data_IF_558458977647
#
_entry.id   IF_558458977647
#
_cell.length_a   1.000
_cell.length_b   1.000
_cell.length_c   1.000
_cell.angle_alpha   90.00
_cell.angle_beta   90.00
_cell.angle_gamma   90.00
#
_symmetry.space_group_name_H-M   'P 1'
#
loop_
_entity.id
_entity.type
_entity.pdbx_description
1 polymer ?
#
# COMPACT_ATOMS: atom_id res chain seq x y z
N UNK A 1 -41.36 -11.65 56.49
CA UNK A 1 -41.21 -11.56 54.82
C UNK A 1 -41.31 -10.03 54.27
N UNK A 2 -39.42 -10.23 54.14
CA UNK A 2 -39.36 -8.67 53.78
C UNK A 2 -37.35 -8.71 53.96
N UNK A 3 -36.89 -10.01 52.96
CA UNK A 3 -35.40 -9.81 52.73
C UNK A 3 -35.15 -10.50 51.68
N UNK A 4 -35.55 -10.86 51.08
CA UNK A 4 -35.26 -11.32 49.53
C UNK A 4 -35.28 -10.69 48.52
N UNK A 5 -36.09 -8.90 48.54
CA UNK A 5 -36.09 -8.20 47.55
C UNK A 5 -34.25 -7.15 47.17
N UNK A 6 -33.86 -7.24 48.34
CA UNK A 6 -32.86 -6.27 48.79
C UNK A 6 -31.72 -7.01 48.14
N UNK A 7 -31.25 -8.50 47.85
CA UNK A 7 -29.91 -9.21 47.41
C UNK A 7 -30.39 -9.09 45.95
N UNK A 8 -31.26 -9.49 45.54
CA UNK A 8 -31.22 -9.30 44.05
C UNK A 8 -30.38 -7.94 43.08
N UNK A 9 -31.06 -6.90 44.09
CA UNK A 9 -30.12 -5.78 43.17
C UNK A 9 -28.94 -5.42 43.39
N UNK A 10 -27.77 -5.99 44.57
CA UNK A 10 -26.82 -5.53 44.36
C UNK A 10 -26.03 -6.33 43.76
N UNK A 11 -26.68 -8.05 43.43
CA UNK A 11 -25.34 -9.00 42.55
C UNK A 11 -25.67 -8.17 41.00
N UNK A 12 -26.83 -7.60 40.69
CA UNK A 12 -27.32 -7.11 39.35
C UNK A 12 -26.27 -5.50 39.40
N UNK A 13 -25.75 -5.13 40.34
CA UNK A 13 -24.82 -4.20 40.28
C UNK A 13 -23.67 -4.16 40.16
N UNK A 14 -23.32 -5.51 40.61
CA UNK A 14 -22.03 -6.34 40.59
C UNK A 14 -21.65 -6.85 39.62
N UNK A 15 -22.47 -7.05 39.05
CA UNK A 15 -22.92 -7.88 37.79
C UNK A 15 -22.86 -6.76 36.62
N UNK A 16 -23.32 -6.24 36.98
CA UNK A 16 -23.09 -4.98 35.73
C UNK A 16 -22.42 -3.84 35.99
N UNK A 17 -21.48 -4.15 36.82
CA UNK A 17 -19.82 -3.41 36.83
C UNK A 17 -18.90 -4.16 36.27
N UNK A 18 -19.24 -5.98 36.18
CA UNK A 18 -18.12 -6.63 35.71
C UNK A 18 -18.88 -6.75 34.02
N UNK A 19 -20.10 -6.24 33.45
CA UNK A 19 -20.61 -6.27 32.20
C UNK A 19 -20.44 -4.83 31.41
N UNK A 20 -19.15 -4.67 31.18
CA UNK A 20 -18.96 -3.85 29.93
C UNK A 20 -18.85 -4.45 28.92
N UNK A 21 -19.21 -5.36 28.27
CA UNK A 21 -18.70 -6.20 27.24
C UNK A 21 -19.27 -4.60 26.02
N UNK A 22 -18.12 -4.71 25.46
CA UNK A 22 -18.63 -3.97 24.15
C UNK A 22 -19.96 -3.86 23.50
N UNK A 23 -20.44 -3.34 23.58
CA UNK A 23 -21.75 -2.86 22.49
C UNK A 23 -21.62 -2.54 21.25
N UNK A 24 -20.73 -1.86 21.36
CA UNK A 24 -20.23 -1.34 19.94
C UNK A 24 -18.74 -1.69 19.16
N UNK A 25 -18.45 -1.41 17.85
CA UNK A 25 -17.03 -1.74 17.42
C UNK A 25 -16.51 -0.40 18.32
N UNK A 26 -16.67 0.98 18.39
CA UNK A 26 -16.00 1.88 18.65
C UNK A 26 -15.74 1.61 20.48
N UNK A 27 -16.52 1.08 21.01
CA UNK A 27 -16.31 0.09 22.60
C UNK A 27 -15.08 -0.23 22.75
N UNK A 28 -15.25 -1.01 21.32
CA UNK A 28 -13.73 -2.50 21.51
C UNK A 28 -12.63 -1.87 21.10
N UNK A 29 -12.90 -0.91 20.57
CA UNK A 29 -11.11 -0.02 19.78
C UNK A 29 -10.63 0.64 21.15
N UNK A 30 -11.66 1.17 21.61
CA UNK A 30 -11.53 1.58 22.88
C UNK A 30 -10.72 0.85 23.88
N UNK A 31 -11.11 -0.20 24.30
CA UNK A 31 -10.45 -1.83 25.26
C UNK A 31 -8.76 -1.99 24.46
N UNK A 32 -8.91 -2.01 23.08
CA UNK A 32 -7.65 -2.49 22.25
C UNK A 32 -6.52 -1.20 22.31
N UNK A 33 -7.13 0.05 22.32
CA UNK A 33 -6.29 1.37 22.92
C UNK A 33 -5.52 1.23 24.43
N UNK A 34 -6.60 0.97 24.91
CA UNK A 34 -5.94 0.77 26.58
C UNK A 34 -5.18 -0.16 26.75
N UNK A 35 -5.49 -1.49 26.13
CA UNK A 35 -4.26 -2.15 26.17
C UNK A 35 -3.13 -2.38 25.51
N UNK A 36 -3.05 -1.54 24.30
CA UNK A 36 -1.52 -0.68 23.70
C UNK A 36 -0.98 0.07 25.13
N UNK A 37 -1.56 1.22 25.91
CA UNK A 37 -1.24 1.81 26.64
C UNK A 37 -0.61 0.99 27.73
N UNK A 38 -1.37 0.31 28.26
CA UNK A 38 -0.98 -1.08 29.21
C UNK A 38 0.10 -1.80 28.74
N UNK A 39 0.51 -1.93 27.53
CA UNK A 39 1.74 -2.90 27.45
C UNK A 39 1.39 -4.39 26.94
N UNK A 40 0.01 -4.65 26.89
CA UNK A 40 -0.51 -6.35 26.35
C UNK A 40 -0.84 -6.43 25.20
N UNK A 41 -0.82 -5.18 24.24
CA UNK A 41 -0.35 -5.62 22.63
C UNK A 41 0.36 -4.41 21.92
N UNK A 42 1.09 -4.58 21.05
CA UNK A 42 2.01 -3.42 20.31
C UNK A 42 0.86 -2.80 19.98
N UNK A 43 1.55 -1.61 19.06
CA UNK A 43 0.67 -0.64 17.71
C UNK A 43 0.36 -1.13 16.59
N UNK A 44 1.57 -2.21 16.06
CA UNK A 44 1.14 -2.57 15.08
C UNK A 44 -0.16 -4.03 15.00
N UNK A 45 0.10 -4.56 16.18
CA UNK A 45 -1.31 -6.01 16.22
C UNK A 45 -2.13 -4.93 16.58
N UNK A 46 -2.68 -3.57 17.24
CA UNK A 46 -3.92 -2.47 17.12
C UNK A 46 -3.90 -2.55 15.73
N UNK A 47 -3.30 -1.96 14.60
CA UNK A 47 -3.40 -1.31 13.43
C UNK A 47 -3.54 -2.48 12.51
N UNK A 48 -3.33 -3.81 12.59
CA UNK A 48 -4.16 -5.24 12.12
C UNK A 48 -5.28 -5.05 12.45
N UNK A 49 -5.80 -5.40 13.56
CA UNK A 49 -7.17 -5.87 14.38
C UNK A 49 -8.25 -4.17 13.71
N UNK A 50 -7.75 -3.51 13.71
CA UNK A 50 -8.46 -1.98 12.78
C UNK A 50 -8.51 -2.33 11.42
N UNK A 51 -7.55 -2.80 10.84
CA UNK A 51 -7.41 -3.29 9.31
C UNK A 51 -8.78 -4.62 9.26
N UNK A 52 -8.41 -5.61 9.99
CA UNK A 52 -9.87 -6.37 10.28
C UNK A 52 -10.87 -5.87 10.14
N UNK A 53 -11.27 -4.74 10.93
CA UNK A 53 -12.68 -4.21 10.50
C UNK A 53 -12.39 -3.20 9.53
N UNK A 54 -11.75 -2.71 9.26
CA UNK A 54 -11.89 -2.01 7.98
C UNK A 54 -11.96 -2.73 6.39
N UNK A 55 -11.67 -3.74 6.41
CA UNK A 55 -11.94 -4.50 5.41
C UNK A 55 -13.67 -5.12 5.46
N UNK A 56 -14.24 -5.23 6.31
CA UNK A 56 -15.79 -5.67 6.33
C UNK A 56 -16.44 -4.50 5.98
N UNK A 57 -16.48 -3.27 5.86
CA UNK A 57 -16.39 -2.20 5.32
C UNK A 57 -16.28 -1.47 3.91
N UNK A 58 -15.00 -1.76 3.36
CA UNK A 58 -14.72 -1.57 2.03
C UNK A 58 -15.09 -2.27 0.57
N UNK A 59 -15.19 -1.82 -0.11
CA UNK A 59 -15.58 -2.15 -1.68
C UNK A 59 -14.31 -2.33 -2.28
N UNK A 60 -14.99 -3.49 -3.23
CA UNK A 60 -13.64 -3.83 -4.16
C UNK A 60 -12.99 -2.32 -5.27
N UNK A 61 -13.72 -1.54 -5.22
CA UNK A 61 -13.96 -0.41 -6.06
C UNK A 61 -13.04 0.72 -5.27
N UNK A 62 -12.72 0.99 -3.94
CA UNK A 62 -11.60 1.62 -3.10
C UNK A 62 -10.01 1.18 -3.34
N UNK A 63 -10.25 -0.05 -3.83
CA UNK A 63 -8.87 -0.73 -3.81
C UNK A 63 -8.33 -0.97 -4.92
N UNK A 64 -9.21 -1.42 -6.12
CA UNK A 64 -8.86 -1.93 -7.08
C UNK A 64 -7.86 -1.09 -8.06
N UNK A 65 -7.02 -1.88 -8.78
CA UNK A 65 -5.91 -1.15 -10.03
C UNK A 65 -7.13 -1.02 -10.99
N UNK A 66 -7.61 0.34 -11.25
CA UNK A 66 -8.16 1.00 -12.18
C UNK A 66 -7.88 0.20 -13.71
N UNK A 67 -9.30 0.18 -14.64
CA UNK A 67 -8.85 -0.82 -16.03
C UNK A 67 -7.83 0.38 -16.66
N UNK A 68 -7.33 1.59 -16.86
CA UNK A 68 -6.30 2.07 -17.25
C UNK A 68 -5.02 1.35 -17.14
N UNK A 69 -4.73 1.20 -15.27
CA UNK A 69 -3.37 1.27 -15.02
C UNK A 69 -3.02 -0.49 -15.23
N UNK A 70 -4.06 -1.28 -15.72
CA UNK A 70 -4.03 -2.79 -15.67
C UNK A 70 -3.03 -3.16 -16.52
N UNK A 71 -1.92 -3.95 -16.37
CA UNK A 71 -1.08 -4.75 -17.22
C UNK A 71 -1.44 -5.68 -17.34
N UNK A 72 -1.97 -5.68 -18.97
CA UNK A 72 -2.81 -7.23 -19.77
C UNK A 72 -1.42 -7.39 -21.00
N UNK A 73 -1.96 -8.59 -21.22
CA UNK A 73 -1.18 -9.40 -22.31
C UNK A 73 -2.33 -9.61 -23.53
N UNK A 74 -2.01 -8.74 -24.43
CA UNK A 74 -2.73 -9.43 -25.34
C UNK A 74 -2.38 -10.94 -26.30
N UNK A 75 -3.71 -11.70 -26.77
CA UNK A 75 -3.67 -12.92 -27.03
C UNK A 75 -2.72 -12.71 -28.30
N UNK A 76 -2.56 -11.88 -29.01
CA UNK A 76 -1.71 -12.02 -30.90
C UNK A 76 -0.20 -11.06 -30.28
N UNK A 77 -0.23 -10.81 -29.05
CA UNK A 77 1.45 -10.13 -29.31
C UNK A 77 2.52 -11.84 -29.27
N UNK A 78 3.46 -10.90 -29.91
CA UNK A 78 4.16 -12.26 -30.14
C UNK A 78 5.22 -12.67 -28.82
N UNK A 79 5.53 -13.69 -28.52
CA UNK A 79 6.21 -14.27 -27.54
C UNK A 79 7.12 -13.31 -26.81
N UNK A 80 8.35 -13.17 -27.52
CA UNK A 80 9.56 -12.34 -27.07
C UNK A 80 8.81 -11.24 -26.51
N UNK A 81 7.66 -10.36 -27.11
CA UNK A 81 6.86 -9.22 -26.02
C UNK A 81 6.63 -9.58 -24.83
N UNK A 82 5.32 -10.45 -24.98
CA UNK A 82 4.97 -11.31 -23.71
C UNK A 82 5.90 -11.64 -22.70
N UNK A 83 7.17 -11.91 -22.79
CA UNK A 83 8.40 -12.59 -21.99
C UNK A 83 8.65 -10.62 -21.38
N UNK A 84 9.27 -10.08 -22.79
CA UNK A 84 9.87 -8.77 -21.87
C UNK A 84 8.80 -8.05 -21.38
N UNK A 85 7.39 -7.82 -21.66
CA UNK A 85 6.33 -7.52 -20.72
C UNK A 85 6.11 -7.81 -19.22
N UNK A 86 6.27 -9.14 -19.10
CA UNK A 86 6.57 -10.02 -17.69
C UNK A 86 7.85 -9.94 -16.78
N UNK A 87 8.94 -9.90 -17.82
CA UNK A 87 9.89 -9.88 -16.87
C UNK A 87 10.48 -8.41 -16.42
N UNK A 88 9.88 -7.43 -17.21
CA UNK A 88 9.79 -5.76 -16.67
C UNK A 88 8.69 -5.49 -15.43
N UNK A 89 7.60 -6.22 -15.88
CA UNK A 89 6.64 -5.78 -14.52
C UNK A 89 7.08 -6.20 -13.59
N UNK A 90 7.62 -7.92 -13.35
CA UNK A 90 7.57 -8.09 -12.06
C UNK A 90 6.27 -9.11 -11.52
N UNK A 91 5.28 -8.64 -12.33
CA UNK A 91 4.09 -9.51 -11.91
C UNK A 91 3.53 -10.93 -12.03
N UNK A 92 3.14 -11.43 -10.98
CA UNK A 92 3.13 -12.88 -11.32
C UNK A 92 1.57 -13.28 -12.13
N UNK A 93 0.98 -12.82 -12.60
CA UNK A 93 -0.93 -12.93 -12.81
C UNK A 93 -0.89 -11.76 -13.73
N UNK A 94 -1.41 -11.89 -15.07
CA UNK A 94 -1.50 -11.34 -16.33
C UNK A 94 -3.02 -11.46 -16.69
N UNK A 95 -4.00 -10.62 -16.70
CA UNK A 95 -5.36 -10.81 -17.59
C UNK A 95 -4.92 -10.84 -19.21
N UNK A 96 -5.35 -11.82 -20.07
CA UNK A 96 -5.42 -11.87 -21.08
C UNK A 96 -6.44 -11.59 -22.32
N UNK A 97 -6.33 -10.67 -22.95
CA UNK A 97 -7.54 -10.00 -24.07
C UNK A 97 -7.33 -10.66 -25.34
N UNK A 98 -8.50 -10.36 -26.33
CA UNK A 98 -8.54 -10.43 -27.07
C UNK A 98 -9.10 -9.50 -28.22
N UNK A 99 -8.11 -8.20 -28.46
CA UNK A 99 -8.58 -7.38 -29.01
C UNK A 99 -8.31 -5.95 -28.35
N UNK A 100 -9.52 -6.11 -27.73
CA UNK A 100 -10.32 -5.60 -26.88
C UNK A 100 -10.28 -5.41 -24.93
N UNK A 101 -10.24 -4.25 -23.91
CA UNK A 101 -9.72 -4.67 -22.84
C UNK A 101 -10.84 -4.85 -22.13
N UNK A 102 -11.87 -4.86 -22.76
CA UNK A 102 -13.50 -5.60 -22.00
C UNK A 102 -13.51 -6.90 -22.04
N UNK A 103 -13.15 -7.60 -23.19
CA UNK A 103 -13.12 -9.07 -23.25
C UNK A 103 -11.65 -10.17 -23.00
N UNK A 104 -12.00 -9.78 -21.76
CA UNK A 104 -10.67 -10.88 -21.04
C UNK A 104 -11.00 -11.72 -20.89
N UNK A 105 -9.87 -13.05 -21.70
CA UNK A 105 -10.34 -14.68 -22.67
C UNK A 105 -9.63 -15.18 -21.20
N UNK A 106 -9.10 -14.65 -20.18
CA UNK A 106 -8.26 -15.85 -19.15
C UNK A 106 -7.29 -14.93 -18.37
N UNK A 107 -6.57 -15.79 -17.49
CA UNK A 107 -5.36 -15.31 -16.79
C UNK A 107 -3.70 -15.67 -17.28
N UNK A 108 -3.17 -15.53 -17.76
CA UNK A 108 -1.65 -16.08 -17.50
C UNK A 108 -0.53 -15.73 -16.58
N UNK A 109 -0.06 -17.05 -16.05
CA UNK A 109 0.59 -16.95 -15.12
C UNK A 109 1.91 -17.29 -15.19
N UNK A 110 2.97 -15.79 -15.20
CA UNK A 110 4.07 -15.78 -15.56
C UNK A 110 5.48 -17.43 -15.10
N UNK A 111 5.04 -17.76 -14.32
CA UNK A 111 6.10 -19.04 -13.98
C UNK A 111 5.41 -20.41 -15.03
N UNK A 112 4.03 -20.07 -15.30
CA UNK A 112 3.57 -20.91 -16.46
C UNK A 112 4.28 -21.23 -17.77
N UNK A 113 4.14 -19.48 -18.20
CA UNK A 113 5.02 -18.83 -19.30
C UNK A 113 6.59 -19.42 -19.48
N UNK A 114 7.15 -19.47 -18.25
CA UNK A 114 8.54 -19.96 -17.93
C UNK A 114 9.38 -21.02 -18.39
N UNK A 115 8.00 -21.57 -17.74
CA UNK A 115 8.65 -23.32 -17.59
C UNK A 115 7.66 -24.28 -18.86
N UNK A 116 7.22 -23.28 -20.13
CA UNK A 116 7.11 -23.20 -21.13
C UNK A 116 8.10 -23.14 -22.13
N UNK A 117 8.72 -21.66 -21.97
CA UNK A 117 9.72 -21.20 -22.82
C UNK A 117 11.14 -22.20 -22.83
N UNK A 118 11.53 -22.97 -21.42
CA UNK A 118 12.14 -23.98 -21.08
C UNK A 118 12.46 -25.32 -21.80
N UNK A 119 11.19 -25.74 -22.45
CA UNK A 119 11.01 -26.74 -23.41
C UNK A 119 11.78 -26.50 -25.00
N UNK A 120 12.91 -27.13 -25.32
CA UNK A 120 13.29 -26.69 -26.51
C UNK A 120 12.44 -27.35 -27.65
N UNK A 121 10.83 -27.84 -27.49
CA UNK A 121 10.42 -27.97 -28.36
C UNK A 121 9.97 -27.35 -29.55
N UNK A 122 10.40 -27.05 -30.86
CA UNK A 122 9.74 -26.18 -31.67
C UNK A 122 8.18 -26.22 -32.06
N UNK A 123 7.57 -26.89 -31.00
CA UNK A 123 6.03 -27.14 -31.58
C UNK A 123 5.23 -25.47 -31.54
N UNK A 124 4.47 -25.18 -32.43
CA UNK A 124 3.83 -23.93 -32.38
C UNK A 124 3.35 -23.51 -30.95
N UNK A 125 3.99 -22.58 -30.35
CA UNK A 125 3.44 -21.85 -28.94
C UNK A 125 2.07 -21.32 -29.26
N UNK A 126 1.05 -22.42 -28.25
CA UNK A 126 -0.62 -21.85 -28.18
C UNK A 126 -0.49 -21.19 -26.91
N UNK A 127 -0.81 -19.95 -26.83
CA UNK A 127 -1.20 -19.27 -25.59
C UNK A 127 -2.40 -19.57 -24.76
N UNK A 128 -3.38 -19.58 -25.61
CA UNK A 128 -4.57 -20.65 -24.93
C UNK A 128 -4.60 -21.70 -24.07
N UNK A 129 -3.64 -22.37 -24.34
CA UNK A 129 -3.03 -23.82 -23.69
C UNK A 129 -2.80 -23.36 -22.13
N UNK A 130 -2.51 -22.06 -21.85
CA UNK A 130 -1.63 -21.93 -20.38
C UNK A 130 -3.20 -21.13 -19.85
N UNK A 131 -3.63 -20.72 -20.36
CA UNK A 131 -4.71 -19.59 -19.94
C UNK A 131 -5.72 -20.46 -19.15
N UNK A 132 -5.93 -19.63 -17.53
CA UNK A 132 -7.05 -20.05 -16.61
C UNK A 132 -8.00 -19.05 -16.81
N UNK A 133 -9.27 -19.78 -16.41
CA UNK A 133 -10.17 -19.23 -16.43
C UNK A 133 -10.20 -17.69 -15.56
N UNK A 134 -11.01 -16.58 -16.26
CA UNK A 134 -10.80 -15.69 -15.16
C UNK A 134 -12.03 -15.03 -13.93
N UNK A 135 -11.63 -14.98 -13.13
CA UNK A 135 -12.85 -14.79 -11.93
C UNK A 135 -12.78 -13.36 -12.48
N UNK A 136 -14.65 -13.22 -12.75
CA UNK A 136 -15.02 -11.79 -12.23
C UNK A 136 -15.95 -11.33 -10.63
N UNK A 137 -15.59 -10.70 -10.46
CA UNK A 137 -16.13 -9.65 -8.95
C UNK A 137 -16.73 -8.72 -9.46
N UNK A 138 -18.00 -8.02 -8.94
CA UNK A 138 -18.61 -6.66 -9.17
C UNK A 138 -17.63 -5.82 -8.48
N UNK A 139 -17.75 -4.31 -8.67
CA UNK A 139 -16.83 -3.11 -7.73
C UNK A 139 -17.52 -3.14 -6.59
N UNK A 140 -18.67 -3.20 -6.15
CA UNK A 140 -19.79 -3.30 -5.15
C UNK A 140 -19.31 -4.08 -3.95
N UNK A 141 -18.28 -5.28 -4.45
CA UNK A 141 -18.24 -6.39 -3.55
C UNK A 141 -17.41 -6.28 -2.02
N UNK A 142 -17.46 -6.40 -1.20
CA UNK A 142 -17.36 -6.35 -0.04
C UNK A 142 -16.07 -6.81 0.25
N UNK A 143 -14.84 -6.26 0.97
CA UNK A 143 -13.19 -7.43 0.86
C UNK A 143 -13.38 -8.30 1.53
N UNK A 144 -13.96 -8.22 2.66
CA UNK A 144 -14.51 -9.79 3.65
C UNK A 144 -14.94 -10.97 2.77
N UNK A 145 -15.71 -10.53 1.83
CA UNK A 145 -16.17 -11.89 0.87
C UNK A 145 -15.41 -11.83 -0.29
N UNK A 146 -14.97 -10.91 -0.74
CA UNK A 146 -13.83 -11.26 -2.01
C UNK A 146 -12.70 -12.08 -1.53
N UNK A 147 -12.17 -11.89 0.02
CA UNK A 147 -10.83 -12.36 0.87
C UNK A 147 -11.29 -13.83 1.28
N UNK A 148 -12.62 -14.47 1.63
CA UNK A 148 -13.47 -15.38 1.47
C UNK A 148 -13.09 -16.73 0.40
N UNK A 149 -13.57 -15.78 -0.84
CA UNK A 149 -13.81 -16.51 -2.10
C UNK A 149 -11.95 -16.82 -2.37
N UNK A 150 -11.34 -15.56 -2.31
CA UNK A 150 -9.73 -15.73 -2.91
C UNK A 150 -9.37 -17.18 -2.65
N UNK A 151 -9.52 -17.33 -0.88
CA UNK A 151 -9.30 -18.22 0.10
C UNK A 151 -9.87 -20.11 -0.18
N UNK A 152 -10.82 -19.87 -0.86
CA UNK A 152 -11.65 -20.96 -0.85
C UNK A 152 -11.41 -21.30 -2.20
N UNK A 153 -11.40 -20.80 -3.53
CA UNK A 153 -11.14 -20.86 -5.10
C UNK A 153 -9.77 -20.84 -5.17
N UNK A 154 -8.94 -21.06 -4.21
CA UNK A 154 -7.42 -20.65 -4.63
C UNK A 154 -6.80 -19.71 -5.54
N UNK A 155 -7.56 -18.51 -5.82
CA UNK A 155 -7.37 -17.82 -6.76
C UNK A 155 -6.70 -16.13 -6.30
N UNK A 156 -6.14 -15.80 -7.26
CA UNK A 156 -5.43 -14.67 -6.15
C UNK A 156 -5.04 -13.40 -7.07
N UNK A 157 -6.07 -13.28 -8.09
CA UNK A 157 -6.94 -12.28 -9.27
C UNK A 157 -7.80 -11.98 -9.13
N UNK A 158 -8.38 -11.18 -9.19
CA UNK A 158 -10.05 -11.59 -9.81
C UNK A 158 -9.93 -9.76 -10.92
N UNK A 159 -10.64 -10.02 -12.17
CA UNK A 159 -11.04 -9.09 -12.39
C UNK A 159 -12.77 -8.13 -12.38
N UNK A 160 -12.08 -7.12 -12.11
CA UNK A 160 -13.53 -6.13 -11.52
C UNK A 160 -14.36 -5.76 -12.88
N UNK A 161 -15.71 -5.46 -12.41
CA UNK A 161 -16.97 -5.40 -13.28
C UNK A 161 -17.85 -4.58 -12.98
N UNK A 162 -18.25 -3.28 -13.63
CA UNK A 162 -19.25 -2.43 -13.12
C UNK A 162 -20.79 -3.07 -13.44
N UNK A 163 -21.99 -2.37 -13.19
CA UNK A 163 -23.47 -2.95 -13.55
C UNK A 163 -23.69 -3.03 -14.87
N UNK A 164 -22.98 -2.55 -15.79
CA UNK A 164 -23.39 -3.16 -17.66
C UNK A 164 -22.56 -4.56 -17.87
N UNK A 165 -21.65 -4.99 -16.77
CA UNK A 165 -20.57 -5.89 -17.50
C UNK A 165 -19.09 -5.65 -17.84
N UNK A 166 -18.92 -3.92 -17.72
CA UNK A 166 -17.64 -3.73 -18.27
C UNK A 166 -16.75 -3.78 -17.35
N UNK A 167 -15.31 -4.20 -18.10
CA UNK A 167 -14.21 -4.15 -17.10
C UNK A 167 -13.92 -3.05 -16.29
N UNK A 168 -13.81 -2.62 -15.32
CA UNK A 168 -13.63 -1.55 -14.33
C UNK A 168 -12.10 -1.49 -13.91
N UNK A 169 -11.75 -2.97 -13.35
CA UNK A 169 -9.95 -2.77 -13.07
C UNK A 169 -9.64 -4.49 -12.80
N UNK A 170 -8.69 -4.92 -11.67
CA UNK A 170 -8.32 -5.94 -11.49
C UNK A 170 -7.86 -5.57 -9.90
N UNK A 171 -8.20 -7.04 -9.07
CA UNK A 171 -7.87 -6.74 -7.81
C UNK A 171 -7.33 -8.04 -7.42
N UNK A 172 -6.13 -8.02 -6.30
CA UNK A 172 -5.25 -9.59 -6.20
C UNK A 172 -5.68 -9.31 -4.44
N UNK A 173 -5.14 -10.95 -4.01
CA UNK A 173 -5.34 -11.18 -2.40
C UNK A 173 -4.49 -10.19 -1.98
N UNK A 174 -3.43 -10.01 -2.61
CA UNK A 174 -2.06 -9.05 -2.01
C UNK A 174 -2.84 -7.71 -1.65
N UNK A 175 -3.20 -7.43 -2.31
CA UNK A 175 -4.09 -5.36 -2.35
C UNK A 175 -5.40 -5.41 -1.00
N UNK A 176 -5.92 -6.71 -1.21
CA UNK A 176 -7.08 -7.42 0.26
C UNK A 176 -6.18 -7.75 1.28
N UNK A 177 -4.87 -8.15 1.23
CA UNK A 177 -3.90 -8.39 2.91
C UNK A 177 -3.63 -6.96 3.02
N UNK A 178 -3.01 -6.08 2.36
CA UNK A 178 -2.50 -4.76 2.44
C UNK A 178 -3.57 -4.19 3.52
N UNK A 179 -4.99 -4.22 3.26
CA UNK A 179 -5.49 -3.46 3.89
C UNK A 179 -5.86 -3.60 5.08
N UNK A 180 -5.49 -5.05 5.74
CA UNK A 180 -5.58 -6.08 7.02
C UNK A 180 -3.93 -5.47 7.40
N UNK A 181 -3.19 -5.75 6.61
CA UNK A 181 -1.80 -5.80 7.19
C UNK A 181 -1.29 -4.79 7.56
N UNK A 182 -1.70 -3.86 6.72
CA UNK A 182 -0.61 -2.53 5.77
C UNK A 182 0.24 -2.82 5.13
N UNK A 183 1.25 -1.83 4.60
CA UNK A 183 2.25 -2.16 3.95
C UNK A 183 3.24 -3.21 4.50
N UNK A 184 3.11 -4.00 3.98
CA UNK A 184 4.76 -5.13 4.59
C UNK A 184 5.80 -4.84 4.14
N UNK A 185 6.45 -4.54 5.09
CA UNK A 185 8.19 -3.69 4.99
C UNK A 185 8.18 -5.43 4.44
N UNK A 186 8.95 -5.54 3.39
CA UNK A 186 9.80 -6.83 3.17
C UNK A 186 10.82 -6.89 3.85
N UNK A 187 11.30 -8.27 4.03
CA UNK A 187 12.09 -8.30 5.12
C UNK A 187 13.40 -7.94 4.53
N UNK A 188 13.60 -7.72 3.12
CA UNK A 188 14.76 -7.42 2.19
C UNK A 188 13.95 -5.64 2.38
N UNK A 189 13.30 -5.15 2.13
CA UNK A 189 13.53 -3.58 2.70
C UNK A 189 14.10 -3.44 3.97
N UNK A 190 15.15 -3.11 4.06
CA UNK A 190 16.39 -2.81 5.26
C UNK A 190 15.71 -1.86 6.05
N UNK A 191 15.23 -1.91 7.19
CA UNK A 191 14.80 -1.13 8.20
C UNK A 191 14.73 0.29 7.72
N UNK A 192 14.09 1.01 7.75
CA UNK A 192 13.77 2.53 6.70
C UNK A 192 14.97 2.80 6.04
N UNK A 193 15.24 2.56 5.17
CA UNK A 193 15.77 3.62 4.22
C UNK A 193 15.44 4.84 5.13
N UNK A 194 16.66 5.18 5.18
CA UNK A 194 16.48 6.37 6.09
C UNK A 194 16.32 7.02 5.07
N UNK A 195 14.86 8.10 4.97
CA UNK A 195 14.61 9.13 4.12
C UNK A 195 15.91 10.27 3.72
N UNK A 196 17.27 9.94 4.51
CA UNK A 196 18.27 10.68 4.79
C UNK A 196 19.46 9.50 4.12
N UNK A 197 19.69 9.76 3.23
CA UNK A 197 20.65 8.89 2.52
C UNK A 197 22.60 9.29 2.72
N UNK A 198 23.23 8.89 3.26
CA UNK A 198 24.60 9.20 3.15
C UNK A 198 25.18 8.96 2.12
N UNK A 199 25.96 10.06 1.14
CA UNK A 199 26.40 9.59 0.33
C UNK A 199 28.08 9.69 0.24
N UNK A 200 28.38 10.27 0.74
CA UNK A 200 29.94 10.49 1.30
C UNK A 200 29.83 11.74 2.62
N UNK A 201 31.08 11.67 3.32
CA UNK A 201 31.47 12.36 4.33
C UNK A 201 30.47 13.76 4.74
N UNK A 202 30.63 14.39 3.55
CA UNK A 202 29.21 15.77 3.92
C UNK A 202 28.46 15.97 3.16
N UNK A 203 27.88 14.95 1.85
CA UNK A 203 26.62 15.21 1.39
C UNK A 203 25.81 13.87 0.99
N UNK A 204 24.70 14.13 1.32
CA UNK A 204 23.09 13.13 1.67
C UNK A 204 22.19 13.59 0.73
N UNK A 205 21.69 12.55 0.58
CA UNK A 205 20.65 12.44 -0.07
C UNK A 205 19.24 12.51 0.72
N UNK A 206 17.99 13.28 0.78
CA UNK A 206 17.04 13.14 1.57
C UNK A 206 16.12 13.03 0.60
N UNK A 207 15.25 12.84 1.30
CA UNK A 207 13.39 12.28 0.11
C UNK A 207 13.23 13.84 0.62
N UNK A 208 12.15 14.76 -0.12
CA UNK A 208 11.65 15.45 -0.14
C UNK A 208 10.60 15.71 0.94
N UNK A 209 9.92 14.25 1.17
CA UNK A 209 8.53 14.13 1.93
C UNK A 209 9.66 13.70 3.92
N UNK A 210 10.61 13.98 3.85
CA UNK A 210 11.19 13.96 5.20
C UNK A 210 10.76 14.82 6.34
N UNK A 211 10.10 14.52 7.56
CA UNK A 211 9.64 15.29 8.20
C UNK A 211 10.38 16.69 8.82
N UNK A 212 10.33 17.71 9.42
CA UNK A 212 11.04 18.38 9.60
C UNK A 212 11.42 18.47 11.25
N UNK A 213 10.94 17.62 11.77
CA UNK A 213 11.38 16.64 13.17
C UNK A 213 13.08 15.83 12.51
N UNK A 214 12.28 15.17 11.64
CA UNK A 214 13.40 13.82 11.50
C UNK A 214 14.70 14.58 10.85
N UNK A 215 14.32 15.45 9.95
CA UNK A 215 15.56 16.11 9.07
C UNK A 215 16.34 17.36 10.52
N UNK A 216 15.56 18.02 11.88
CA UNK A 216 16.29 18.99 12.51
C UNK A 216 17.14 17.76 13.23
N UNK A 217 16.43 16.25 13.49
CA UNK A 217 17.46 15.37 14.87
C UNK A 217 18.13 14.66 13.82
N UNK A 218 18.39 14.60 12.89
CA UNK A 218 19.64 14.55 12.09
C UNK A 218 20.81 15.55 11.71
N UNK A 219 20.36 16.33 10.91
CA UNK A 219 21.72 17.55 10.59
C UNK A 219 21.88 18.43 11.72
N UNK A 220 21.06 18.36 13.12
CA UNK A 220 21.73 18.79 14.24
C UNK A 220 20.89 20.62 14.03
N UNK A 221 19.96 20.82 13.34
CA UNK A 221 19.21 22.15 12.95
C UNK A 221 17.98 22.56 13.34
N UNK A 222 17.21 23.43 13.59
CA UNK A 222 16.44 24.01 14.16
C UNK A 222 15.51 24.64 12.77
N UNK A 223 14.78 23.75 11.96
CA UNK A 223 13.85 24.65 11.00
C UNK A 223 12.05 24.47 11.53
N UNK A 224 11.53 25.41 11.30
CA UNK A 224 10.53 25.55 12.31
C UNK A 224 9.31 26.43 11.37
N UNK A 225 8.13 26.08 10.92
CA UNK A 225 7.30 26.29 10.28
C UNK A 225 5.96 26.13 10.53
N UNK A 226 5.05 26.55 11.04
CA UNK A 226 3.88 26.46 11.82
C UNK A 226 2.67 25.70 11.03
N UNK A 227 2.99 26.17 9.22
CA UNK A 227 2.24 25.24 8.39
C UNK A 227 3.01 24.41 7.33
N UNK A 228 3.68 23.68 7.62
CA UNK A 228 4.76 23.24 6.52
C UNK A 228 5.53 21.57 7.59
N UNK A 229 5.07 20.55 7.66
CA UNK A 229 5.68 19.07 8.19
C UNK A 229 7.09 18.47 7.52
N UNK A 230 7.35 19.26 6.01
CA UNK A 230 8.11 18.63 5.57
C UNK A 230 9.56 19.61 5.26
N UNK A 231 10.55 18.79 5.00
CA UNK A 231 11.67 19.46 4.16
C UNK A 231 11.39 19.94 2.55
N UNK A 232 10.92 19.05 1.82
CA UNK A 232 10.13 20.20 0.92
C UNK A 232 9.32 20.72 0.67
N UNK A 233 8.29 20.63 1.39
CA UNK A 233 7.05 21.94 1.62
C UNK A 233 8.35 23.09 2.31
N UNK A 234 8.99 23.00 2.89
CA UNK A 234 10.15 24.47 3.24
C UNK A 234 10.46 25.11 1.89
N UNK A 235 11.37 23.95 1.90
CA UNK A 235 12.23 24.02 0.49
C UNK A 235 11.29 24.94 -0.42
N UNK A 236 10.22 25.37 -1.29
CA UNK A 236 9.44 25.19 -1.98
C UNK A 236 8.75 27.07 -1.15
N UNK A 237 8.78 26.87 -0.04
CA UNK A 237 8.35 28.25 1.35
C UNK A 237 9.78 28.98 0.65
N UNK A 238 10.90 28.60 1.32
CA UNK A 238 12.08 29.31 0.69
C UNK A 238 12.54 29.88 -0.64
N UNK A 239 12.20 29.02 -1.44
CA UNK A 239 12.34 29.75 -2.79
C UNK A 239 11.13 30.61 -3.64
N UNK A 240 9.82 30.40 -3.06
CA UNK A 240 8.50 31.51 -2.64
C UNK A 240 8.17 30.69 -4.27
N UNK A 241 8.74 29.43 -4.85
CA UNK A 241 8.58 28.74 -6.03
C UNK A 241 8.28 27.63 -6.19
N UNK A 242 7.81 26.55 -6.63
CA UNK A 242 8.23 25.22 -7.08
C UNK A 242 9.69 24.87 -7.55
N UNK A 243 10.39 25.00 -7.01
CA UNK A 243 12.01 25.12 -7.70
C UNK A 243 12.19 23.96 -8.93
N UNK A 244 13.13 24.41 -9.61
CA UNK A 244 13.68 23.66 -11.23
C UNK A 244 14.84 22.26 -10.55
N UNK A 245 15.24 21.23 -11.12
CA UNK A 245 15.70 20.46 -11.14
C UNK A 245 17.60 21.03 -10.94
N UNK A 246 18.42 20.80 -10.02
CA UNK A 246 19.35 21.68 -10.36
C UNK A 246 19.98 22.95 -10.10
N UNK A 247 18.59 23.56 -9.39
CA UNK A 247 18.57 24.89 -8.44
C UNK A 247 19.20 24.21 -7.09
N UNK A 248 19.81 25.58 -6.48
CA UNK A 248 20.50 25.70 -4.82
C UNK A 248 20.09 26.86 -4.56
N UNK A 249 20.04 26.31 -3.11
CA UNK A 249 19.74 27.43 -2.35
C UNK A 249 20.48 26.98 -0.70
N UNK A 250 21.21 27.87 -0.09
CA UNK A 250 22.09 27.84 1.19
C UNK A 250 21.32 28.44 1.95
N UNK A 251 21.05 27.58 3.07
CA UNK A 251 20.44 28.06 4.74
C UNK A 251 20.97 27.17 5.56
N UNK A 252 21.55 28.62 6.71
CA UNK A 252 22.03 28.15 7.58
C UNK A 252 23.85 27.54 6.95
N UNK A 253 24.15 26.29 7.61
CA UNK A 253 25.45 25.89 7.59
C UNK A 253 24.93 24.62 6.06
N UNK A 254 23.93 24.79 5.69
CA UNK A 254 23.41 23.23 4.53
C UNK A 254 23.31 24.11 3.36
N UNK A 255 23.66 23.34 2.34
CA UNK A 255 23.70 23.69 0.94
C UNK A 255 22.71 22.98 0.44
N UNK A 256 21.28 23.54 0.01
CA UNK A 256 20.80 22.46 -0.89
C UNK A 256 20.29 22.39 -2.11
N UNK A 257 20.61 21.26 -2.77
CA UNK A 257 20.95 21.44 -4.41
C UNK A 257 19.76 20.32 -5.17
N UNK A 258 18.23 20.29 -5.66
CA UNK A 258 17.08 19.87 -5.94
C UNK A 258 17.44 18.60 -7.47
N UNK A 259 17.39 17.68 -6.70
CA UNK A 259 17.65 16.40 -7.71
C UNK A 259 16.80 16.45 -8.58
N UNK A 260 15.61 15.96 -8.08
CA UNK A 260 14.01 15.95 -9.22
C UNK A 260 12.76 16.61 -7.86
N UNK A 261 12.19 17.14 -9.19
CA UNK A 261 10.58 17.36 -8.88
C UNK A 261 9.57 16.92 -10.02
N UNK A 262 8.93 16.50 -9.17
CA UNK A 262 7.43 15.69 -9.94
C UNK A 262 6.16 17.32 -9.91
N UNK A 263 6.29 17.08 -11.63
CA UNK A 263 5.50 18.03 -11.58
C UNK A 263 4.76 19.48 -10.76
N UNK A 264 4.56 19.19 -9.25
CA UNK A 264 4.47 20.24 -8.62
C UNK A 264 4.81 20.40 -7.02
N UNK A 265 5.72 19.44 -6.79
CA UNK A 265 6.96 18.67 -5.96
C UNK A 265 8.23 18.44 -5.96
N UNK A 266 9.14 18.69 -4.82
CA UNK A 266 10.11 18.44 -4.87
C UNK A 266 9.99 16.79 -4.60
N UNK A 267 10.77 16.24 -4.96
CA UNK A 267 11.14 14.44 -4.78
C UNK A 267 12.24 14.17 -4.22
N UNK A 268 13.65 14.48 -4.73
CA UNK A 268 14.59 14.55 -4.13
C UNK A 268 15.39 15.45 -3.69
N UNK A 269 15.96 15.60 -2.48
CA UNK A 269 17.15 16.35 -2.51
C UNK A 269 18.75 16.48 -2.17
N UNK A 270 19.76 16.56 -2.69
CA UNK A 270 20.75 16.55 -1.85
C UNK A 270 21.22 17.61 -0.79
N UNK A 271 22.20 17.22 -0.22
CA UNK A 271 22.04 18.51 1.53
C UNK A 271 23.49 17.92 1.01
N UNK A 272 24.86 19.41 1.05
CA UNK A 272 26.04 19.28 1.15
C UNK A 272 26.22 19.92 2.46
N UNK A 273 27.15 19.57 4.06
CA UNK A 273 27.41 19.72 5.12
C UNK A 273 28.31 21.45 4.52
N UNK A 274 28.25 22.55 4.87
CA UNK A 274 29.00 23.34 4.76
C UNK A 274 29.93 24.42 5.87
N UNK A 275 31.30 23.53 6.09
CA UNK A 275 31.89 24.04 6.61
C UNK A 275 32.22 25.30 6.81
N UNK A 276 31.66 25.93 8.36
CA UNK A 276 31.69 27.72 8.79
C UNK A 276 33.20 27.73 9.31
N UNK A 277 33.83 28.61 8.02
CA UNK A 277 35.48 28.44 8.14
C UNK A 277 35.28 29.91 9.16
#
# INVERSE_FOLDING_TARGET
MKTDEQEENWLDKIFGLFSDSPKKKTDLLKILKNAVINGLIDNESLKMIEGVFKVSEVQVREIMIPRPHMIVIDISDLIGDIIKKVATSGHSRFPVIDDNRDEIIGVLLAKDLIKRSMKDDNEDFDLYELLRPAVFVPESKRLNILLNEFKSSRNHIAIVIDENGGVSGLVTIEDVLEEIVGEIDDEHDKKTESRILAQSHEKYIVEALTTLEEFNNYFLVNFEDDDIDTIGGYLINQFERVPEKGETIKIKNLLFKILSVDSRKISRIQITKCNTV
#
